data_IF_775879994313
#
_entry.id   IF_775879994313
#
_cell.length_a   1.000
_cell.length_b   1.000
_cell.length_c   1.000
_cell.angle_alpha   90.00
_cell.angle_beta   90.00
_cell.angle_gamma   90.00
#
_symmetry.space_group_name_H-M   'P 1'
#
loop_
_entity.id
_entity.type
_entity.pdbx_description
1 polymer ?
#
# COMPACT_ATOMS: atom_id res chain seq x y z
N UNK A 1 -22.40 -15.53 -7.85
CA UNK A 1 -22.01 -14.79 -6.81
C UNK A 1 -21.52 -13.79 -7.38
N UNK A 2 -21.60 -12.71 -7.04
CA UNK A 2 -20.78 -10.82 -7.20
C UNK A 2 -19.63 -11.49 -7.14
N UNK A 3 -18.79 -11.11 -7.95
CA UNK A 3 -16.98 -10.84 -7.60
C UNK A 3 -17.01 -10.08 -6.85
N UNK A 4 -15.70 -9.73 -6.30
CA UNK A 4 -15.28 -9.09 -4.97
C UNK A 4 -13.84 -9.04 -5.79
N UNK A 5 -13.43 -7.60 -5.38
CA UNK A 5 -12.13 -7.18 -5.56
C UNK A 5 -11.22 -5.96 -4.42
N UNK A 6 -10.71 -5.95 -5.05
CA UNK A 6 -9.08 -5.00 -4.08
C UNK A 6 -8.45 -4.31 -4.73
N UNK A 7 -8.36 -3.17 -4.63
CA UNK A 7 -7.44 -2.42 -6.01
C UNK A 7 -6.35 -2.47 -4.99
N UNK A 8 -5.43 -2.70 -5.15
CA UNK A 8 -3.80 -2.92 -4.62
C UNK A 8 -3.21 -1.73 -5.47
N UNK A 9 -2.44 -0.78 -4.72
CA UNK A 9 -1.75 0.40 -5.26
C UNK A 9 0.12 0.59 -4.28
N UNK A 10 0.08 -0.56 -3.61
CA UNK A 10 1.00 -0.12 -2.75
C UNK A 10 1.95 -1.43 -2.61
N UNK A 11 2.28 -2.15 -1.56
CA UNK A 11 3.31 -3.36 -1.74
C UNK A 11 2.40 -4.15 -2.18
N UNK A 12 0.51 -4.94 -2.34
CA UNK A 12 0.21 -5.89 -2.69
C UNK A 12 -0.04 -5.74 -4.30
N UNK A 13 0.87 -4.97 -5.33
CA UNK A 13 1.19 -4.98 -6.20
C UNK A 13 2.32 -6.15 -6.60
N UNK A 14 3.34 -6.46 -5.71
CA UNK A 14 4.72 -7.83 -5.47
C UNK A 14 3.76 -8.66 -5.15
N UNK A 15 3.65 -9.43 -6.13
CA UNK A 15 3.06 -10.82 -6.03
C UNK A 15 3.31 -11.91 -4.88
N UNK A 16 4.13 -11.79 -4.48
CA UNK A 16 5.29 -12.33 -3.13
C UNK A 16 3.90 -11.42 -2.01
N UNK A 17 4.11 -10.54 -1.92
CA UNK A 17 3.45 -10.01 -0.70
C UNK A 17 1.95 -9.85 -0.90
N UNK A 18 1.15 -10.21 -2.07
CA UNK A 18 -0.21 -10.36 -2.16
C UNK A 18 -0.47 -11.70 -1.95
N UNK A 19 0.44 -12.95 -2.29
CA UNK A 19 0.53 -13.80 -2.18
C UNK A 19 0.56 -14.34 -0.30
N UNK A 20 1.31 -13.84 0.46
CA UNK A 20 1.60 -13.81 1.44
C UNK A 20 0.40 -13.56 2.74
N UNK A 21 -0.13 -11.97 2.21
CA UNK A 21 -1.23 -11.70 3.06
C UNK A 21 -2.50 -12.69 2.62
N UNK A 22 -2.92 -13.07 1.52
CA UNK A 22 -4.22 -13.89 1.14
C UNK A 22 -4.09 -15.56 1.90
N UNK A 23 -2.46 -15.80 1.89
CA UNK A 23 -2.52 -17.33 2.69
C UNK A 23 -2.50 -18.12 1.53
N UNK A 24 -2.59 -17.59 0.24
CA UNK A 24 -2.74 -18.46 -0.96
C UNK A 24 -2.11 -17.86 -2.10
N UNK A 25 -1.76 -18.08 -3.34
CA UNK A 25 -0.60 -17.57 -5.18
C UNK A 25 -2.23 -16.93 -4.89
N UNK A 26 -1.59 -15.53 -5.16
CA UNK A 26 -2.69 -13.99 -5.49
C UNK A 26 -3.18 -14.03 -7.10
N UNK A 27 -2.84 -15.40 -7.77
CA UNK A 27 -2.78 -15.25 -9.25
C UNK A 27 -2.75 -14.32 -9.97
N UNK A 28 -2.72 -14.04 -11.30
CA UNK A 28 -2.54 -13.33 -11.87
C UNK A 28 -2.81 -11.73 -11.67
N UNK A 29 -1.68 -10.95 -11.63
CA UNK A 29 -1.79 -9.58 -11.07
C UNK A 29 -2.07 -8.44 -12.52
N UNK A 30 -3.20 -8.06 -12.75
CA UNK A 30 -3.14 -7.09 -14.11
C UNK A 30 -3.34 -5.77 -13.83
N UNK A 31 -1.96 -5.11 -14.82
CA UNK A 31 -2.34 -3.76 -14.52
C UNK A 31 -3.55 -3.04 -14.80
N UNK A 32 -4.63 -2.04 -13.75
CA UNK A 32 -5.41 -1.34 -13.64
C UNK A 32 -4.98 -0.10 -13.21
N UNK A 33 -6.28 1.11 -13.92
CA UNK A 33 -5.93 2.53 -13.16
C UNK A 33 -7.49 2.86 -12.23
N UNK A 34 -7.06 3.29 -11.54
CA UNK A 34 -8.17 4.08 -10.84
C UNK A 34 -7.91 5.77 -10.88
N UNK A 35 -9.22 6.04 -11.33
CA UNK A 35 -9.50 7.18 -11.85
C UNK A 35 -10.24 8.01 -10.67
N UNK A 36 -9.62 9.37 -11.16
CA UNK A 36 -9.86 10.88 -9.97
C UNK A 36 -9.68 10.69 -8.20
N UNK A 37 -8.38 10.15 -8.22
CA UNK A 37 -7.40 9.55 -7.00
C UNK A 37 -6.65 10.14 -7.63
N UNK A 38 -5.16 9.89 -6.64
CA UNK A 38 -4.27 10.59 -6.36
C UNK A 38 -3.29 9.79 -5.42
N UNK A 39 -2.19 9.23 -5.51
CA UNK A 39 -1.56 8.33 -4.26
C UNK A 39 -0.40 8.84 -3.89
N UNK A 40 -0.10 9.32 -2.69
CA UNK A 40 0.77 9.45 -2.33
C UNK A 40 1.53 9.33 -0.83
N UNK A 41 2.79 9.00 -0.49
CA UNK A 41 3.05 8.95 1.09
C UNK A 41 2.17 9.73 1.76
N UNK A 42 1.28 9.50 2.06
CA UNK A 42 0.51 10.37 3.33
C UNK A 42 0.32 9.75 4.18
N UNK A 43 0.39 8.06 4.05
CA UNK A 43 -0.18 7.26 5.71
C UNK A 43 1.24 7.34 6.55
N UNK A 44 0.63 8.22 7.52
CA UNK A 44 2.06 8.28 8.85
C UNK A 44 1.93 6.86 9.66
N UNK A 45 2.70 6.43 10.33
CA UNK A 45 3.09 5.41 11.22
C UNK A 45 3.98 6.01 12.34
N UNK A 46 3.21 6.23 13.74
CA UNK A 46 4.42 6.42 14.55
C UNK A 46 5.46 4.75 14.86
N UNK A 47 6.57 5.03 14.95
CA UNK A 47 7.84 4.32 14.92
C UNK A 47 7.94 3.64 16.36
N UNK A 48 8.08 4.68 17.21
CA UNK A 48 8.36 4.74 18.42
C UNK A 48 7.57 3.73 19.53
N UNK A 49 6.22 3.88 19.71
CA UNK A 49 5.11 3.84 20.31
C UNK A 49 4.17 2.23 19.54
N UNK A 50 4.41 2.52 18.23
CA UNK A 50 3.37 1.44 17.74
C UNK A 50 3.97 -0.06 17.70
N UNK A 51 3.29 -1.07 17.37
CA UNK A 51 3.98 -2.37 16.86
C UNK A 51 4.89 -3.26 16.64
N UNK A 52 5.47 -2.61 15.88
CA UNK A 52 7.13 -2.66 14.96
C UNK A 52 7.92 -1.26 15.18
N UNK A 53 8.98 -1.22 15.62
CA UNK A 53 10.37 -0.54 15.72
C UNK A 53 11.06 -0.62 14.48
N UNK A 54 11.65 -0.03 13.90
CA UNK A 54 12.72 0.29 13.23
C UNK A 54 13.57 1.06 13.37
N UNK A 55 15.20 0.62 13.11
CA UNK A 55 16.03 1.46 14.08
C UNK A 55 17.48 1.65 12.08
N UNK A 56 17.57 2.76 12.46
CA UNK A 56 18.88 3.00 11.34
C UNK A 56 20.31 3.29 11.73
N UNK A 57 21.01 3.44 10.78
CA UNK A 57 22.55 3.33 11.63
C UNK A 57 22.66 3.99 12.71
N UNK A 58 23.47 4.18 13.12
CA UNK A 58 23.69 4.63 14.32
C UNK A 58 22.87 4.08 15.86
N UNK A 59 22.11 3.85 15.63
CA UNK A 59 21.02 3.27 16.46
C UNK A 59 19.59 4.71 16.02
N UNK A 60 19.98 5.42 15.26
CA UNK A 60 18.51 6.13 15.00
C UNK A 60 17.24 5.64 15.03
N UNK A 61 16.49 6.30 15.38
CA UNK A 61 14.80 6.00 15.45
C UNK A 61 14.48 6.76 14.89
N UNK A 62 13.72 7.09 13.68
CA UNK A 62 12.94 7.96 13.28
C UNK A 62 11.21 8.06 13.65
N UNK A 63 10.90 9.15 13.96
CA UNK A 63 9.47 8.64 14.70
C UNK A 63 8.19 8.54 13.89
N UNK A 64 8.97 8.98 12.61
CA UNK A 64 7.56 8.70 11.88
C UNK A 64 8.14 7.71 10.17
N UNK A 65 7.06 7.07 10.00
CA UNK A 65 7.51 6.00 8.93
C UNK A 65 6.50 6.91 8.10
N UNK A 66 6.68 6.90 6.94
CA UNK A 66 5.65 7.04 5.81
C UNK A 66 5.54 5.96 5.03
N UNK A 67 3.96 5.40 4.35
CA UNK A 67 3.29 4.57 3.94
C UNK A 67 2.80 5.09 2.52
N UNK A 68 2.59 4.22 1.96
CA UNK A 68 1.54 4.84 0.17
C UNK A 68 -0.02 5.05 0.74
N UNK A 69 -0.52 5.91 0.34
CA UNK A 69 -2.20 5.82 0.30
C UNK A 69 -2.68 6.60 -0.58
N UNK A 70 -4.10 6.47 -0.70
CA UNK A 70 -4.89 6.90 -1.93
C UNK A 70 -5.66 8.36 -1.46
N UNK A 71 -5.93 8.68 -2.59
CA UNK A 71 -6.66 10.38 -1.72
C UNK A 71 -8.17 10.41 -2.78
N UNK A 72 -9.07 10.90 -2.85
CA UNK A 72 -9.32 11.48 -3.83
C UNK A 72 -8.90 12.65 -4.05
N UNK A 73 -8.97 12.58 -5.50
CA UNK A 73 -8.45 14.17 -6.55
C UNK A 73 -7.85 13.74 -7.87
N UNK A 74 -7.60 14.79 -8.00
CA UNK A 74 -6.68 13.93 -9.81
C UNK A 74 -5.32 14.29 -10.09
N UNK A 75 -4.59 13.72 -10.26
CA UNK A 75 -3.56 14.18 -10.90
C UNK A 75 -2.87 14.30 -12.00
N UNK A 76 -2.05 15.32 -12.57
CA UNK A 76 -1.94 16.07 -13.54
C UNK A 76 -0.69 14.89 -14.49
N UNK A 77 -0.40 14.05 -13.36
CA UNK A 77 0.50 12.78 -14.28
C UNK A 77 -0.73 11.63 -14.31
N UNK A 78 -1.77 11.28 -14.43
CA UNK A 78 -2.63 10.63 -14.46
C UNK A 78 -2.88 10.02 -13.60
N UNK A 79 -4.00 8.66 -13.69
CA UNK A 79 -4.51 7.96 -13.12
C UNK A 79 -3.91 7.30 -12.11
N UNK A 80 -4.21 6.84 -10.79
CA UNK A 80 -3.60 5.70 -9.78
C UNK A 80 -3.24 4.28 -10.89
N UNK A 81 -2.00 4.03 -11.22
CA UNK A 81 -2.06 2.44 -11.72
C UNK A 81 -1.73 1.95 -10.54
N UNK A 82 -2.13 0.31 -11.06
CA UNK A 82 -2.67 -0.59 -9.74
C UNK A 82 -2.91 -2.00 -10.06
N UNK A 83 -3.47 -2.81 -9.38
CA UNK A 83 -4.17 -4.14 -9.57
C UNK A 83 -5.26 -4.33 -8.71
N UNK A 84 -6.11 -5.54 -9.48
CA UNK A 84 -7.21 -6.21 -8.87
C UNK A 84 -6.93 -7.54 -8.46
N UNK A 85 -6.82 -7.65 -7.09
CA UNK A 85 -6.85 -9.00 -6.85
C UNK A 85 -8.48 -9.53 -6.11
N UNK A 86 -8.50 -10.81 -6.56
CA UNK A 86 -10.02 -11.30 -6.86
C UNK A 86 -10.23 -11.65 -4.94
N UNK A 87 -10.76 -11.22 -4.15
CA UNK A 87 -11.49 -12.12 -2.81
C UNK A 87 -13.08 -12.28 -2.53
N UNK A 88 -12.39 -13.40 -1.44
CA UNK A 88 -13.27 -13.78 -0.73
C UNK A 88 -13.79 -12.72 0.32
N UNK A 89 -15.35 -12.46 1.04
CA UNK A 89 -15.17 -11.85 2.40
C UNK A 89 -14.72 -12.02 3.56
N UNK A 90 -13.92 -13.43 3.68
CA UNK A 90 -13.56 -14.07 4.43
C UNK A 90 -11.74 -13.55 4.44
N UNK A 91 -11.32 -13.45 3.31
CA UNK A 91 -9.97 -12.71 3.29
C UNK A 91 -10.17 -11.25 2.90
N UNK A 92 -11.22 -10.43 2.84
CA UNK A 92 -11.54 -9.17 2.89
C UNK A 92 -11.39 -8.54 4.54
N UNK A 93 -11.76 -9.52 5.55
CA UNK A 93 -12.19 -9.64 6.73
C UNK A 93 -10.68 -9.60 7.52
N UNK A 94 -9.95 -10.51 6.88
CA UNK A 94 -8.56 -10.66 7.80
C UNK A 94 -7.54 -9.26 6.83
N UNK A 95 -7.93 -9.06 5.66
CA UNK A 95 -7.31 -7.37 5.40
C UNK A 95 -7.47 -6.25 6.07
N UNK A 96 -9.11 -5.99 6.41
CA UNK A 96 -9.37 -5.39 7.66
C UNK A 96 -8.59 -5.09 8.75
N UNK A 97 -8.41 -6.42 9.36
CA UNK A 97 -7.23 -6.62 10.55
C UNK A 97 -5.55 -6.34 10.61
N UNK A 98 -5.59 -6.49 8.90
CA UNK A 98 -3.81 -6.17 8.41
C UNK A 98 -3.84 -4.61 8.26
N UNK A 99 -5.24 -3.89 7.86
CA UNK A 99 -4.65 -2.74 7.56
C UNK A 99 -5.65 -1.94 8.39
N UNK A 100 -5.23 -1.93 9.76
CA UNK A 100 -5.74 -1.02 10.85
C UNK A 100 -5.74 0.52 10.48
N UNK A 101 -4.41 0.70 10.13
CA UNK A 101 -4.50 2.33 10.18
C UNK A 101 -5.29 2.82 8.71
N UNK A 102 -5.95 2.15 8.13
CA UNK A 102 -6.71 2.34 7.26
C UNK A 102 -8.09 2.24 7.28
N UNK A 103 -9.07 2.65 6.31
CA UNK A 103 -10.66 2.70 6.26
C UNK A 103 -10.31 1.80 4.95
N UNK A 104 -11.48 1.24 4.47
CA UNK A 104 -12.49 0.17 3.31
C UNK A 104 -12.69 0.85 2.81
N UNK A 105 -12.81 1.59 1.64
CA UNK A 105 -13.43 2.54 0.34
C UNK A 105 -13.88 2.21 -0.83
N UNK A 106 -15.18 1.76 -1.61
CA UNK A 106 -15.80 1.55 -2.35
C UNK A 106 -15.04 2.09 -3.03
N UNK A 107 -14.46 1.81 -4.60
CA UNK A 107 -13.73 2.41 -5.98
C UNK A 107 -14.39 1.76 -7.22
N UNK A 108 -15.26 0.91 -6.95
CA UNK A 108 -15.60 0.17 -8.37
C UNK A 108 -15.81 1.28 -9.30
N UNK A 109 -16.35 2.42 -9.21
CA UNK A 109 -17.07 3.64 -10.26
C UNK A 109 -15.33 4.17 -10.64
N UNK A 110 -14.55 4.10 -10.21
CA UNK A 110 -13.16 4.52 -10.39
C UNK A 110 -12.25 3.65 -11.20
N UNK A 111 -12.32 2.46 -11.10
CA UNK A 111 -11.29 1.39 -11.60
C UNK A 111 -11.70 1.46 -12.95
N UNK A 112 -10.63 1.58 -13.87
CA UNK A 112 -10.43 0.87 -15.49
C UNK A 112 -9.69 0.01 -15.94
N UNK A 113 -10.40 -1.31 -16.33
CA UNK A 113 -9.54 -2.44 -16.79
C UNK A 113 -10.44 -2.95 -17.43
N UNK A 114 -9.48 -4.64 -17.72
CA UNK A 114 -10.56 -5.05 -18.43
C UNK A 114 -11.03 -6.68 -17.34
N UNK A 115 -12.39 -7.00 -17.67
CA UNK A 115 -12.08 -8.34 -16.72
C UNK A 115 -12.39 -8.11 -15.13
N UNK A 116 -13.22 -6.79 -14.96
CA UNK A 116 -12.99 -6.31 -13.05
C UNK A 116 -14.17 -7.23 -12.56
N UNK A 117 -14.11 -7.60 -11.44
CA UNK A 117 -15.31 -8.22 -10.39
C UNK A 117 -15.98 -6.47 -10.44
N UNK A 118 -17.26 -6.99 -10.05
CA UNK A 118 -18.78 -6.06 -10.06
C UNK A 118 -18.52 -5.25 -8.21
N UNK A 119 -17.54 -5.61 -7.75
CA UNK A 119 -17.51 -4.36 -6.65
C UNK A 119 -15.56 -4.67 -6.15
N UNK A 120 -15.14 -3.15 -6.26
CA UNK A 120 -13.90 -3.44 -5.82
C UNK A 120 -13.54 -2.28 -4.69
N UNK A 121 -12.95 -2.70 -3.61
CA UNK A 121 -12.74 -1.70 -2.82
C UNK A 121 -11.22 -1.51 -2.62
N UNK A 122 -10.50 -0.37 -2.16
CA UNK A 122 -9.31 -0.14 -0.85
C UNK A 122 -9.32 0.38 0.23
N UNK A 123 -8.41 0.79 0.69
CA UNK A 123 -7.79 1.22 1.75
C UNK A 123 -7.68 2.52 1.73
N UNK A 124 -7.76 3.72 2.35
CA UNK A 124 -7.57 5.15 2.69
C UNK A 124 -6.96 5.34 4.01
N UNK A 125 -5.74 5.94 4.32
CA UNK A 125 -5.52 6.41 5.67
C UNK A 125 -6.54 6.95 6.18
N UNK A 126 -6.93 6.25 7.69
CA UNK A 126 -7.79 6.93 8.64
C UNK A 126 -7.56 8.35 9.02
N UNK A 127 -8.22 9.40 9.55
CA UNK A 127 -7.60 10.37 9.91
C UNK A 127 -6.40 10.79 10.31
N UNK A 128 -6.56 10.18 11.61
CA UNK A 128 -5.25 9.63 12.50
C UNK A 128 -3.83 9.76 11.97
N UNK A 129 -3.68 8.42 10.91
CA UNK A 129 -2.88 7.96 10.02
C UNK A 129 -2.78 8.74 9.10
N UNK A 130 -3.54 9.80 8.79
CA UNK A 130 -3.69 10.72 7.74
C UNK A 130 -3.00 12.04 7.72
N UNK A 131 -1.40 12.13 7.17
CA UNK A 131 -0.03 13.30 6.82
C UNK A 131 -0.32 13.76 5.56
N UNK A 132 -1.28 15.36 5.47
CA UNK A 132 -1.07 15.63 3.66
C UNK A 132 -0.03 15.92 3.44
N UNK A 133 0.86 16.64 4.93
CA UNK A 133 2.09 17.27 4.80
C UNK A 133 3.46 16.51 5.50
N UNK A 134 4.28 15.53 5.19
CA UNK A 134 5.16 14.77 5.79
C UNK A 134 5.74 15.57 6.67
N UNK A 135 5.11 14.75 8.22
CA UNK A 135 5.66 14.92 9.98
C UNK A 135 7.64 15.67 9.76
N UNK A 136 7.69 16.43 10.62
CA UNK A 136 9.31 16.80 10.98
C UNK A 136 10.16 15.03 10.86
N UNK A 137 10.94 15.34 10.76
CA UNK A 137 11.78 13.72 10.95
C UNK A 137 10.97 12.18 10.76
N UNK A 138 10.24 12.13 9.43
CA UNK A 138 9.43 11.48 8.74
C UNK A 138 10.72 10.71 7.55
N UNK A 139 10.39 9.87 7.35
CA UNK A 139 10.87 8.75 6.46
C UNK A 139 10.31 7.85 5.51
N UNK A 140 10.73 7.15 4.59
CA UNK A 140 10.22 6.21 4.07
C UNK A 140 11.28 5.22 4.12
N UNK A 141 10.86 3.38 4.54
CA UNK A 141 11.59 2.81 4.44
C UNK A 141 11.96 2.23 3.06
N UNK A 142 13.52 2.19 2.70
CA UNK A 142 14.10 1.72 1.85
C UNK A 142 13.65 0.40 0.86
N UNK A 143 13.74 -0.78 2.02
CA UNK A 143 13.23 -1.70 1.67
C UNK A 143 11.44 -1.73 1.48
N UNK A 144 10.65 -0.81 1.64
CA UNK A 144 9.53 -0.74 1.06
C UNK A 144 8.82 -0.42 0.12
N UNK A 145 9.45 0.95 -0.09
CA UNK A 145 9.87 1.51 -1.58
C UNK A 145 10.23 0.72 -2.70
N UNK A 146 11.44 0.15 -2.58
CA UNK A 146 12.25 -1.02 -2.96
C UNK A 146 10.99 -2.13 -3.41
N UNK A 147 10.12 -2.70 -2.95
CA UNK A 147 9.36 -3.73 -2.99
C UNK A 147 8.16 -3.37 -3.40
N UNK A 148 8.06 -2.12 -3.78
CA UNK A 148 6.74 -1.63 -4.36
C UNK A 148 7.39 -1.46 -5.78
N UNK A 149 8.21 -0.72 -6.03
CA UNK A 149 8.96 -0.54 -7.46
C UNK A 149 9.06 -1.74 -8.07
N UNK A 150 9.74 -2.94 -7.69
CA UNK A 150 9.78 -4.34 -7.85
C UNK A 150 8.51 -4.65 -8.29
N UNK A 151 7.24 -4.38 -7.49
CA UNK A 151 6.26 -4.78 -8.14
C UNK A 151 5.52 -4.23 -9.38
N UNK A 152 5.94 -2.97 -9.29
CA UNK A 152 5.43 -2.19 -10.85
C UNK A 152 5.94 -2.42 -11.96
N UNK A 153 7.54 -2.75 -11.34
CA UNK A 153 8.61 -3.65 -12.87
C UNK A 153 8.06 -5.02 -13.08
N UNK A 154 7.05 -5.47 -12.79
CA UNK A 154 6.85 -6.89 -12.70
C UNK A 154 5.55 -6.80 -13.04
N UNK A 155 4.42 -5.34 -13.49
CA UNK A 155 3.67 -5.54 -13.85
C UNK A 155 3.94 -5.18 -15.52
N UNK A 156 4.98 -5.32 -15.82
CA UNK A 156 5.14 -5.28 -17.18
C UNK A 156 5.55 -3.38 -17.70
N UNK A 157 5.95 -3.72 -19.38
CA UNK A 157 6.55 -2.36 -19.20
C UNK A 157 5.60 -0.58 -19.11
N UNK A 158 6.44 0.10 -18.95
CA UNK A 158 6.01 1.62 -18.43
C UNK A 158 5.35 1.60 -17.25
N UNK A 159 4.80 0.27 -16.49
CA UNK A 159 4.09 0.59 -15.09
C UNK A 159 4.78 0.99 -14.32
N UNK A 160 6.15 0.83 -14.36
CA UNK A 160 7.07 1.71 -13.17
C UNK A 160 7.53 3.00 -12.99
N UNK A 161 7.67 3.34 -14.56
CA UNK A 161 7.51 4.95 -14.61
C UNK A 161 6.53 5.77 -15.00
N UNK A 162 5.71 4.95 -14.69
CA UNK A 162 4.08 5.56 -14.39
C UNK A 162 4.24 5.64 -13.00
N UNK A 163 4.43 4.73 -12.39
CA UNK A 163 4.35 4.55 -10.69
C UNK A 163 5.34 5.79 -10.18
N UNK A 164 6.04 6.54 -10.41
CA UNK A 164 6.99 7.39 -10.32
C UNK A 164 6.88 8.71 -10.66
N UNK A 165 5.87 8.36 -11.90
CA UNK A 165 5.26 10.05 -12.66
C UNK A 165 4.54 10.57 -11.25
N UNK A 166 3.61 9.23 -10.84
CA UNK A 166 2.80 9.74 -10.08
C UNK A 166 2.68 9.63 -8.42
N UNK A 167 3.85 9.44 -8.27
CA UNK A 167 3.87 9.31 -6.70
C UNK A 167 5.64 9.77 -6.21
N UNK A 168 5.68 11.00 -6.28
CA UNK A 168 7.13 11.40 -5.82
C UNK A 168 7.01 11.27 -4.66
N UNK A 169 8.46 11.09 -3.79
CA UNK A 169 8.61 10.60 -2.78
C UNK A 169 9.23 12.06 -1.81
N UNK A 170 8.24 12.51 -0.80
CA UNK A 170 8.45 13.35 0.00
C UNK A 170 9.46 13.57 0.80
N UNK A 171 9.78 12.60 0.79
CA UNK A 171 11.23 12.25 2.10
C UNK A 171 12.12 11.47 1.73
N UNK A 172 13.26 11.40 3.07
CA UNK A 172 14.09 10.21 2.64
C UNK A 172 14.02 9.18 2.27
N UNK A 173 14.28 7.90 1.51
CA UNK A 173 14.31 6.71 2.14
C UNK A 173 15.72 6.44 2.57
N UNK A 174 15.74 5.79 3.43
CA UNK A 174 16.21 5.39 4.73
C UNK A 174 16.49 3.66 5.12
N UNK A 175 17.85 3.43 4.55
CA UNK A 175 17.68 1.81 5.40
C UNK A 175 17.67 1.64 7.15
N UNK A 176 16.77 1.17 7.15
CA UNK A 176 16.35 0.49 8.79
C UNK A 176 16.28 -0.94 8.53
N UNK A 177 16.20 -1.67 10.16
CA UNK A 177 16.29 -2.53 10.44
C UNK A 177 15.04 -2.85 11.47
N UNK A 178 14.10 -4.03 11.34
CA UNK A 178 13.25 -3.94 12.40
C UNK A 178 13.88 -4.90 14.14
N UNK A 179 13.54 -4.07 14.80
CA UNK A 179 14.62 -3.98 16.13
C UNK A 179 12.90 -4.69 17.08
N UNK A 180 12.18 -3.56 16.77
CA UNK A 180 11.07 -4.38 17.89
C UNK A 180 9.93 -5.36 16.94
N UNK A 181 9.26 -6.25 16.98
CA UNK A 181 8.32 -6.62 16.93
C UNK A 181 7.03 -7.22 17.71
N UNK A 182 5.89 -6.57 18.46
CA UNK A 182 4.94 -7.21 19.14
C UNK A 182 3.85 -7.82 18.82
N UNK A 183 3.67 -8.34 17.32
CA UNK A 183 3.02 -8.34 16.65
C UNK A 183 2.84 -10.35 16.59
N UNK A 184 2.15 -11.34 17.52
CA UNK A 184 1.84 -12.32 17.46
C UNK A 184 2.01 -13.35 15.83
N UNK A 185 2.73 -14.01 15.87
CA UNK A 185 2.66 -14.97 14.84
C UNK A 185 1.39 -15.49 14.38
N UNK A 186 1.11 -15.66 13.02
CA UNK A 186 -0.15 -15.80 12.58
C UNK A 186 -1.10 -14.64 12.12
N UNK A 187 -0.88 -13.65 12.91
CA UNK A 187 -1.93 -12.87 13.12
C UNK A 187 -1.60 -12.10 11.62
N UNK A 188 -2.13 -11.58 11.30
CA UNK A 188 -2.75 -10.79 9.72
C UNK A 188 -1.55 -9.56 9.31
N UNK A 189 -0.91 -9.31 10.76
CA UNK A 189 -0.41 -8.16 10.59
C UNK A 189 1.08 -8.51 11.25
N UNK A 190 1.52 -9.98 11.18
CA UNK A 190 3.03 -10.15 11.29
C UNK A 190 3.80 -9.93 10.23
N UNK A 191 3.70 -10.02 8.94
CA UNK A 191 4.87 -9.69 8.17
C UNK A 191 5.02 -8.23 7.43
#
# INVERSE_FOLDING_TARGET
>A
MSRLGLFGYGSLVLHESASMTLGRPAGELRPVRLHDWRRRFSQRRDNLTCEKTFECAEGWRPEWILGLNVEQGEDEAGPVNGVVIELTEAELDRLDVREVRYDRVDVTGSVRGEDLPQRIVTYTAKPFHFAPEPPEDAVILRTYAEAVETGFEALGPGELEHFRATTPYPVERVEAALVIDKIPSGNPRAW
#
